data_IF_317034410922
#
_entry.id   IF_317034410922
#
_cell.length_a   1.000
_cell.length_b   1.000
_cell.length_c   1.000
_cell.angle_alpha   90.00
_cell.angle_beta   90.00
_cell.angle_gamma   90.00
#
_symmetry.space_group_name_H-M   'P 1'
#
loop_
_entity.id
_entity.type
_entity.pdbx_description
1 polymer ?
#
# COMPACT_ATOMS: atom_id res chain seq x y z
N UNK A 1 15.19 -4.58 5.95
CA UNK A 1 14.80 -3.63 4.28
C UNK A 1 13.52 -4.00 3.88
N UNK A 2 12.99 -3.14 3.94
CA UNK A 2 11.32 -3.45 3.85
C UNK A 2 10.80 -2.37 2.38
N UNK A 3 9.32 -2.53 1.83
CA UNK A 3 8.60 -1.72 1.25
C UNK A 3 9.36 -0.39 1.92
N UNK A 4 9.01 -0.03 2.83
CA UNK A 4 8.68 1.38 3.80
C UNK A 4 9.54 2.02 3.73
N UNK A 5 10.71 1.61 2.68
CA UNK A 5 11.96 2.78 2.34
C UNK A 5 12.41 2.36 0.75
N UNK A 6 11.70 3.29 0.25
CA UNK A 6 11.65 2.70 -1.69
C UNK A 6 13.01 2.48 -1.69
N UNK A 7 13.48 1.50 -2.16
CA UNK A 7 14.60 1.54 -3.16
C UNK A 7 15.99 0.51 -2.56
N UNK A 8 17.01 0.17 -2.88
CA UNK A 8 18.25 -0.17 -2.25
C UNK A 8 19.05 1.31 -1.44
N UNK A 9 18.72 2.35 -2.50
CA UNK A 9 19.32 3.43 -1.37
C UNK A 9 18.30 4.18 -0.25
N UNK A 10 17.13 3.56 0.04
CA UNK A 10 16.08 3.58 0.96
C UNK A 10 15.33 4.79 1.09
N UNK A 11 15.52 5.94 -0.08
CA UNK A 11 15.06 7.23 -0.16
C UNK A 11 13.57 7.45 -0.55
N UNK A 12 13.05 8.18 0.35
CA UNK A 12 11.55 8.86 0.06
C UNK A 12 11.47 9.02 -1.79
N UNK A 13 10.52 9.17 -2.36
CA UNK A 13 10.10 9.88 -3.66
C UNK A 13 10.82 11.11 -3.44
N UNK A 14 11.54 11.88 -4.26
CA UNK A 14 11.69 13.16 -4.28
C UNK A 14 12.08 13.91 -2.84
N UNK A 15 12.71 12.84 -2.60
CA UNK A 15 13.26 13.56 -0.80
C UNK A 15 12.26 13.38 0.35
N UNK A 16 10.68 13.43 -0.30
CA UNK A 16 9.26 13.69 0.56
C UNK A 16 8.88 12.56 1.12
N UNK A 17 8.98 12.10 2.40
CA UNK A 17 8.42 11.19 3.02
C UNK A 17 7.46 10.66 2.85
N UNK A 18 6.08 12.04 2.51
CA UNK A 18 5.10 12.33 2.94
C UNK A 18 4.50 11.68 1.46
N UNK A 19 5.73 10.99 0.24
CA UNK A 19 5.06 10.73 -0.89
C UNK A 19 5.33 9.58 -1.05
N UNK A 20 6.13 8.74 0.19
CA UNK A 20 6.33 7.58 0.05
C UNK A 20 5.28 6.71 0.70
N UNK A 21 4.88 5.77 -0.39
CA UNK A 21 3.93 4.55 -0.05
C UNK A 21 4.15 3.34 0.28
N UNK A 22 4.44 3.27 1.60
CA UNK A 22 4.41 2.42 2.58
C UNK A 22 3.80 0.67 2.50
N UNK A 23 2.57 1.02 2.58
CA UNK A 23 1.51 -0.16 2.27
C UNK A 23 0.48 0.22 1.92
N UNK A 24 -0.65 -1.36 1.03
CA UNK A 24 -1.73 -1.36 0.95
C UNK A 24 -2.25 -2.75 1.82
N UNK A 25 -3.68 -2.17 2.06
CA UNK A 25 -4.25 -3.60 2.69
C UNK A 25 -5.66 -3.33 1.56
N UNK A 26 -6.28 -4.73 1.94
CA UNK A 26 -7.73 -4.78 1.01
C UNK A 26 -8.36 -6.21 1.80
N UNK A 27 -9.38 -5.81 1.96
CA UNK A 27 -10.01 -7.22 3.19
C UNK A 27 -11.05 -6.87 3.74
N UNK A 28 -12.20 -8.10 3.85
CA UNK A 28 -13.83 -7.52 4.22
C UNK A 28 -13.83 -7.79 5.52
N UNK A 29 -15.12 -6.99 6.02
CA UNK A 29 -15.45 -7.26 7.02
C UNK A 29 -16.66 -7.05 7.36
N UNK A 30 -17.63 -7.83 8.22
CA UNK A 30 -18.85 -8.26 8.76
C UNK A 30 -19.72 -7.06 7.61
N UNK A 31 -21.04 -7.24 7.21
CA UNK A 31 -22.14 -7.04 6.20
C UNK A 31 -21.84 -6.88 5.10
N UNK A 32 -21.32 -7.64 4.08
CA UNK A 32 -20.68 -7.06 2.84
C UNK A 32 -20.00 -5.95 2.03
N UNK A 33 -19.07 -5.77 3.23
CA UNK A 33 -17.66 -4.78 3.54
C UNK A 33 -16.26 -4.95 3.01
N UNK A 34 -15.82 -3.96 2.24
CA UNK A 34 -14.66 -3.71 1.68
C UNK A 34 -13.84 -2.73 2.73
N UNK A 35 -12.44 -3.17 3.17
CA UNK A 35 -12.04 -1.96 3.76
C UNK A 35 -10.62 -2.46 2.72
N UNK A 36 -10.36 -0.93 2.59
CA UNK A 36 -8.92 -0.20 1.43
C UNK A 36 -8.38 0.57 2.78
N UNK A 37 -6.50 0.12 2.61
CA UNK A 37 -5.73 1.22 3.62
C UNK A 37 -4.74 1.38 2.88
N UNK A 38 -4.12 2.87 2.93
CA UNK A 38 -3.28 3.00 2.16
C UNK A 38 -2.39 3.85 3.19
N UNK A 39 -1.17 3.42 3.67
CA UNK A 39 0.03 3.86 4.66
C UNK A 39 0.88 4.73 3.29
N UNK A 40 1.28 5.73 4.31
CA UNK A 40 2.31 6.65 3.52
C UNK A 40 3.23 7.21 4.68
N UNK A 41 4.33 8.32 4.53
CA UNK A 41 5.15 8.31 5.47
C UNK A 41 5.36 7.79 6.52
N UNK A 42 6.75 6.73 6.04
CA UNK A 42 7.44 6.02 7.03
C UNK A 42 7.95 6.33 7.95
N UNK A 43 8.20 5.96 9.69
CA UNK A 43 8.68 6.44 10.63
C UNK A 43 8.18 7.92 10.90
N UNK A 44 6.75 8.07 10.77
CA UNK A 44 6.06 9.02 11.08
C UNK A 44 6.19 9.69 12.61
N UNK A 45 6.60 10.73 12.97
CA UNK A 45 6.20 12.29 12.31
C UNK A 45 7.87 12.64 11.89
N UNK A 46 9.04 11.88 11.98
CA UNK A 46 9.77 11.70 11.39
C UNK A 46 9.93 12.82 9.64
N UNK A 47 10.40 13.72 9.23
CA UNK A 47 10.45 13.99 8.00
C UNK A 47 9.15 15.00 7.62
N UNK A 48 7.94 14.72 8.71
CA UNK A 48 7.04 15.40 7.91
C UNK A 48 5.77 15.41 9.08
N UNK A 49 5.13 16.60 9.19
CA UNK A 49 4.13 16.78 10.45
C UNK A 49 2.45 16.43 9.78
N UNK A 50 2.36 16.30 8.44
CA UNK A 50 1.20 16.96 7.62
C UNK A 50 1.34 15.96 6.38
N UNK A 51 0.04 15.54 5.90
CA UNK A 51 0.12 15.15 4.53
C UNK A 51 0.21 16.35 3.36
N UNK A 52 0.94 15.58 2.47
CA UNK A 52 1.38 16.63 1.37
C UNK A 52 0.19 17.46 0.09
N UNK A 53 -0.15 18.60 0.79
CA UNK A 53 -1.49 19.37 -0.24
C UNK A 53 -0.97 19.88 -1.60
N UNK A 54 -0.51 18.92 -2.40
CA UNK A 54 0.00 19.38 -3.80
C UNK A 54 -0.26 17.75 -4.42
N UNK A 55 -0.62 16.58 -3.43
CA UNK A 55 -0.60 15.05 -4.03
C UNK A 55 -1.64 14.60 -3.48
N UNK A 56 -1.68 14.03 -4.65
CA UNK A 56 -2.87 12.97 -4.84
C UNK A 56 -2.86 11.31 -4.36
N UNK A 57 -3.23 11.29 -3.12
CA UNK A 57 -3.19 9.66 -2.98
C UNK A 57 -4.34 8.73 -3.52
N UNK A 58 -3.89 7.87 -4.00
CA UNK A 58 -4.79 7.03 -4.99
C UNK A 58 -4.82 5.22 -4.59
N UNK A 59 -6.00 5.35 -4.25
CA UNK A 59 -6.27 3.65 -4.46
C UNK A 59 -7.21 3.45 -5.67
N UNK A 60 -6.58 2.41 -6.75
CA UNK A 60 -7.19 2.29 -8.03
C UNK A 60 -8.02 0.67 -7.80
N UNK A 61 -8.98 0.55 -8.20
CA UNK A 61 -9.62 -0.74 -8.03
C UNK A 61 -10.36 -1.37 -9.75
N UNK A 62 -9.54 -2.26 -9.92
CA UNK A 62 -9.90 -3.35 -11.24
C UNK A 62 -11.21 -3.90 -10.73
N UNK A 63 -12.41 -4.46 -11.51
CA UNK A 63 -13.44 -4.90 -11.41
C UNK A 63 -14.02 -6.18 -12.50
N UNK A 64 -13.03 -5.51 -13.66
CA UNK A 64 -13.26 -6.58 -14.97
C UNK A 64 -12.33 -7.57 -15.08
N UNK A 65 -10.68 -7.24 -14.82
CA UNK A 65 -9.84 -8.58 -14.61
C UNK A 65 -9.30 -8.07 -16.11
N UNK A 66 -9.00 -6.50 -16.47
CA UNK A 66 -8.32 -5.89 -17.60
C UNK A 66 -6.99 -5.48 -17.16
N UNK A 67 -6.86 -5.36 -15.77
CA UNK A 67 -5.06 -4.65 -15.17
C UNK A 67 -5.59 -3.22 -15.67
N UNK A 68 -6.55 -2.64 -15.59
CA UNK A 68 -6.92 -1.02 -15.33
C UNK A 68 -8.24 -0.77 -14.35
N UNK A 69 -8.03 0.56 -13.99
CA UNK A 69 -9.03 0.91 -13.31
C UNK A 69 -10.71 1.25 -13.62
N UNK A 70 -11.75 0.80 -12.92
CA UNK A 70 -12.40 0.82 -12.83
C UNK A 70 -13.69 1.93 -12.12
N UNK A 71 -12.75 1.55 -10.68
CA UNK A 71 -13.17 2.75 -9.64
C UNK A 71 -11.84 3.02 -8.73
N UNK A 72 -12.16 4.70 -8.63
CA UNK A 72 -10.48 4.83 -7.72
C UNK A 72 -11.66 5.65 -6.65
N UNK A 73 -10.78 6.00 -5.21
CA UNK A 73 -10.62 6.88 -5.09
C UNK A 73 -9.42 7.58 -4.41
N UNK A 74 -9.78 8.81 -4.54
CA UNK A 74 -8.31 9.81 -4.88
C UNK A 74 -9.04 10.67 -3.70
N UNK A 75 -7.35 10.73 -2.28
CA UNK A 75 -7.73 11.99 -1.43
C UNK A 75 -6.46 13.15 -1.67
N UNK A 76 -7.21 14.06 -1.53
CA UNK A 76 -6.53 15.27 -1.47
C UNK A 76 -6.34 16.37 -0.46
N UNK A 77 -5.52 16.78 0.24
CA UNK A 77 -5.46 17.40 1.72
C UNK A 77 -5.06 18.80 1.29
N UNK A 78 -6.19 19.46 2.12
CA UNK A 78 -5.55 21.20 2.70
C UNK A 78 -4.34 21.66 2.92
N UNK A 79 -3.73 22.57 2.62
CA UNK A 79 -2.44 23.48 3.12
C UNK A 79 -2.90 22.81 4.60
N UNK A 80 -1.77 22.53 5.34
CA UNK A 80 -1.80 22.56 6.69
C UNK A 80 -1.89 23.49 7.51
N UNK A 81 -2.23 24.01 8.83
CA UNK A 81 -2.16 24.58 9.67
C UNK A 81 -1.01 24.25 10.36
N UNK A 82 -0.79 24.64 11.32
CA UNK A 82 -0.07 24.21 12.51
C UNK A 82 -0.54 23.05 13.31
N UNK A 83 -1.56 23.05 13.04
CA UNK A 83 -2.73 22.00 13.86
C UNK A 83 -3.49 21.39 13.23
N UNK A 84 -4.10 21.56 11.67
CA UNK A 84 -5.40 21.12 11.25
C UNK A 84 -4.99 20.94 9.49
N UNK A 85 -5.43 19.56 9.44
CA UNK A 85 -5.56 19.36 8.22
C UNK A 85 -6.78 18.73 7.52
N UNK A 86 -7.71 19.29 6.39
CA UNK A 86 -8.88 18.02 5.70
C UNK A 86 -8.38 17.80 4.62
N UNK A 87 -8.73 16.76 4.52
CA UNK A 87 -8.96 16.26 3.15
C UNK A 87 -10.85 15.64 2.90
N UNK A 88 -10.55 15.65 1.67
CA UNK A 88 -11.56 15.61 0.70
C UNK A 88 -11.35 14.39 -0.60
N UNK A 89 -12.17 13.43 -0.34
CA UNK A 89 -12.35 12.13 -0.94
C UNK A 89 -13.10 12.16 -2.45
N UNK A 90 -12.50 11.99 -3.51
CA UNK A 90 -13.06 11.59 -4.64
C UNK A 90 -13.42 10.05 -5.16
N UNK A 91 -14.99 9.79 -5.72
CA UNK A 91 -14.98 8.48 -6.79
C UNK A 91 -15.01 8.47 -7.23
N UNK A 92 -14.10 8.56 -8.41
CA UNK A 92 -14.27 8.32 -10.19
C UNK A 92 -14.60 6.75 -10.67
N UNK A 93 -14.94 6.83 -11.29
CA UNK A 93 -15.57 5.10 -11.92
C UNK A 93 -15.52 5.13 -13.64
N UNK A 94 -15.46 4.27 -14.58
CA UNK A 94 -15.03 4.23 -15.87
C UNK A 94 -13.71 4.78 -16.35
N UNK A 95 -13.78 5.88 -17.08
CA UNK A 95 -13.26 6.58 -17.97
C UNK A 95 -12.27 7.90 -17.05
N UNK A 96 -13.03 8.13 -16.23
CA UNK A 96 -12.16 8.98 -14.94
C UNK A 96 -11.52 7.98 -14.18
N UNK A 97 -12.00 7.28 -13.74
CA UNK A 97 -11.26 6.11 -12.87
C UNK A 97 -9.69 5.68 -13.45
N UNK A 98 -9.63 6.29 -14.83
CA UNK A 98 -8.03 6.04 -15.59
C UNK A 98 -7.41 7.47 -15.32
N UNK A 99 -7.80 8.40 -14.68
CA UNK A 99 -7.15 9.46 -14.97
C UNK A 99 -6.38 9.66 -13.67
N UNK A 100 -5.36 9.89 -13.28
CA UNK A 100 -4.33 9.99 -11.78
C UNK A 100 -4.52 10.98 -10.89
N UNK A 101 -5.57 12.50 -11.68
CA UNK A 101 -5.80 13.60 -11.24
C UNK A 101 -7.55 12.85 -10.24
N UNK A 102 -7.60 13.91 -8.95
CA UNK A 102 -8.62 13.74 -8.36
C UNK A 102 -9.90 14.03 -8.74
N UNK A 103 -10.21 13.42 -9.74
CA UNK A 103 -11.45 13.06 -10.72
C UNK A 103 -12.75 12.42 -9.99
N UNK A 104 -13.90 12.80 -10.54
CA UNK A 104 -15.12 12.05 -10.35
C UNK A 104 -15.95 12.94 -9.10
N UNK A 105 -16.71 12.18 -8.40
CA UNK A 105 -18.00 13.05 -7.03
C UNK A 105 -16.86 13.03 -5.79
N UNK A 106 -16.99 13.99 -5.40
CA UNK A 106 -16.64 14.21 -4.04
C UNK A 106 -17.62 13.32 -2.65
N UNK A 107 -16.90 12.33 -2.32
CA UNK A 107 -17.69 11.26 -1.22
C UNK A 107 -18.18 11.89 0.29
N UNK A 108 -16.58 12.91 0.23
CA UNK A 108 -16.38 13.52 1.93
C UNK A 108 -15.78 14.18 1.58
N UNK A 109 -16.05 15.28 1.77
CA UNK A 109 -15.54 17.25 1.93
C UNK A 109 -15.06 17.55 2.96
N UNK A 110 -13.61 18.16 2.95
CA UNK A 110 -13.18 18.82 4.21
C UNK A 110 -13.04 17.70 5.58
N UNK A 111 -13.09 16.37 5.55
CA UNK A 111 -13.17 16.08 6.68
C UNK A 111 -11.30 16.01 7.48
N UNK A 112 -11.78 16.31 8.76
CA UNK A 112 -10.57 16.17 9.55
C UNK A 112 -9.69 15.36 9.33
N UNK A 113 -8.11 15.87 9.68
CA UNK A 113 -7.23 14.55 9.27
C UNK A 113 -6.44 14.58 11.28
N UNK A 114 -6.54 13.38 11.61
CA UNK A 114 -6.50 13.27 13.05
C UNK A 114 -4.67 13.20 13.18
N UNK A 115 -3.79 13.68 13.64
CA UNK A 115 -2.41 13.84 14.12
C UNK A 115 -2.19 13.14 15.46
N UNK A 116 -3.38 12.99 16.33
CA UNK A 116 -3.60 12.55 17.90
C UNK A 116 -3.83 11.41 17.89
N UNK A 117 -3.84 10.42 19.66
CA UNK A 117 -4.04 9.53 19.57
C UNK A 117 -5.80 8.87 19.36
N UNK A 118 -6.99 9.99 19.64
CA UNK A 118 -7.95 9.55 19.13
C UNK A 118 -8.34 9.93 17.57
N UNK A 119 -9.01 8.81 16.93
CA UNK A 119 -9.70 9.06 15.69
C UNK A 119 -10.81 9.81 15.84
N UNK A 120 -10.37 11.24 14.64
CA UNK A 120 -11.75 11.26 14.34
C UNK A 120 -12.35 10.63 12.95
N UNK A 121 -13.28 9.68 12.67
CA UNK A 121 -14.02 8.96 12.09
C UNK A 121 -15.05 10.02 11.61
N UNK A 122 -14.64 9.72 9.92
CA UNK A 122 -15.85 10.53 9.41
C UNK A 122 -16.88 9.75 8.50
N UNK A 123 -18.38 9.77 8.81
CA UNK A 123 -19.09 8.92 8.01
C UNK A 123 -20.03 9.87 6.67
N UNK A 124 -19.86 9.34 6.10
CA UNK A 124 -20.61 10.27 4.39
C UNK A 124 -21.70 8.57 4.06
N UNK A 125 -22.95 8.96 3.90
CA UNK A 125 -23.86 7.87 3.27
C UNK A 125 -23.34 6.59 3.60
N UNK A 126 -22.84 5.45 2.71
CA UNK A 126 -22.02 3.99 2.75
C UNK A 126 -20.64 4.43 3.43
N UNK A 127 -19.90 5.04 3.23
CA UNK A 127 -17.89 5.38 3.83
C UNK A 127 -17.90 5.95 4.86
N UNK A 128 -17.32 4.74 5.74
CA UNK A 128 -16.90 5.19 7.05
C UNK A 128 -15.11 5.56 6.42
N UNK A 129 -14.68 6.88 7.01
CA UNK A 129 -13.45 7.10 6.36
C UNK A 129 -12.58 7.63 7.95
N UNK A 130 -11.52 7.53 7.37
CA UNK A 130 -10.64 8.31 8.57
C UNK A 130 -8.74 8.38 7.78
N UNK A 131 -8.53 9.52 7.82
CA UNK A 131 -7.10 10.00 7.63
C UNK A 131 -6.16 10.49 8.66
N UNK A 132 -5.00 9.95 8.71
CA UNK A 132 -4.14 10.78 10.19
C UNK A 132 -3.01 9.60 10.51
N UNK A 133 -2.65 9.93 11.71
CA UNK A 133 -1.15 9.57 12.18
C UNK A 133 -1.58 8.23 12.86
N UNK A 134 -0.83 7.00 12.71
CA UNK A 134 -1.39 6.02 13.50
C UNK A 134 -0.18 5.16 13.25
N UNK A 135 0.38 4.15 14.13
CA UNK A 135 0.92 2.87 14.68
C UNK A 135 1.14 2.09 13.03
N UNK A 136 2.13 1.83 12.72
CA UNK A 136 2.00 0.93 12.03
C UNK A 136 2.14 -0.35 11.61
N UNK A 137 1.67 -1.29 11.04
CA UNK A 137 1.14 -2.29 11.09
C UNK A 137 2.30 -2.94 10.57
N UNK A 138 3.51 -2.32 9.55
CA UNK A 138 4.29 -3.55 9.29
C UNK A 138 5.86 -4.25 10.30
N UNK A 139 5.72 -4.80 10.51
CA UNK A 139 6.43 -5.93 11.15
C UNK A 139 7.51 -6.71 10.24
N UNK A 140 9.07 -6.87 10.93
CA UNK A 140 9.91 -7.81 10.00
C UNK A 140 11.28 -7.42 11.05
N UNK A 141 11.75 -8.40 11.01
CA UNK A 141 13.63 -8.37 11.60
C UNK A 141 14.67 -8.22 10.45
N UNK A 142 14.32 -6.56 10.03
CA UNK A 142 15.20 -6.17 8.93
C UNK A 142 17.02 -6.11 9.21
N UNK A 143 17.08 -6.18 10.48
CA UNK A 143 18.44 -6.52 10.44
C UNK A 143 19.22 -8.19 10.37
N UNK A 144 18.37 -9.13 10.82
CA UNK A 144 18.49 -10.41 10.31
C UNK A 144 18.64 -10.35 8.46
N UNK A 145 17.83 -9.72 8.14
CA UNK A 145 17.59 -10.08 6.82
C UNK A 145 19.09 -9.51 6.11
N UNK A 146 18.93 -7.97 6.56
CA UNK A 146 20.51 -7.44 5.83
C UNK A 146 21.91 -8.42 6.02
N UNK A 147 21.90 -9.25 7.69
CA UNK A 147 23.29 -10.01 7.98
C UNK A 147 22.42 -11.27 7.55
N UNK A 148 22.36 -11.66 6.22
CA UNK A 148 22.02 -13.16 5.10
C UNK A 148 21.16 -13.71 6.41
N UNK A 149 20.18 -12.94 6.80
CA UNK A 149 18.84 -14.23 7.33
C UNK A 149 19.82 -14.68 8.73
N UNK A 150 20.64 -13.99 9.52
CA UNK A 150 20.69 -14.03 11.08
C UNK A 150 19.76 -13.16 11.85
N UNK A 151 18.71 -13.68 12.12
CA UNK A 151 18.02 -13.53 12.90
C UNK A 151 18.39 -12.94 14.31
N UNK A 152 17.99 -11.78 14.63
CA UNK A 152 18.04 -11.24 15.75
C UNK A 152 16.47 -10.86 16.89
N UNK A 153 15.46 -11.55 16.16
CA UNK A 153 14.30 -11.43 16.64
C UNK A 153 14.01 -10.03 17.07
N UNK A 154 14.28 -8.91 16.73
CA UNK A 154 13.48 -7.35 16.82
C UNK A 154 13.15 -6.96 15.44
N UNK A 155 12.41 -7.02 16.18
CA UNK A 155 10.68 -6.42 14.86
C UNK A 155 11.58 -4.48 14.89
N UNK A 156 11.77 -4.14 14.08
CA UNK A 156 12.22 -3.05 13.59
C UNK A 156 10.71 -1.80 13.22
N UNK A 157 9.52 -2.46 13.29
CA UNK A 157 8.09 -1.77 12.90
C UNK A 157 7.35 -1.71 14.68
N UNK A 158 7.68 -2.40 15.12
CA UNK A 158 7.60 -2.47 16.58
C UNK A 158 7.17 -0.82 17.62
N UNK A 159 7.47 0.05 17.60
CA UNK A 159 7.64 1.56 17.74
C UNK A 159 7.13 2.77 16.72
N UNK A 160 7.18 2.13 15.53
CA UNK A 160 6.97 2.85 14.34
C UNK A 160 5.38 3.27 13.92
N UNK A 161 5.40 4.48 13.36
CA UNK A 161 4.16 5.05 12.88
C UNK A 161 4.06 5.17 11.30
N UNK A 162 3.13 5.53 11.06
CA UNK A 162 2.85 6.02 9.50
C UNK A 162 1.62 7.00 9.63
N UNK A 163 1.53 7.54 8.02
CA UNK A 163 -0.09 8.33 8.31
C UNK A 163 -1.04 7.58 7.52
N UNK A 164 -2.06 6.73 7.85
CA UNK A 164 -3.06 6.15 7.26
C UNK A 164 -3.96 6.61 6.75
N UNK A 165 -4.62 6.26 5.32
CA UNK A 165 -6.00 6.39 4.86
C UNK A 165 -6.81 5.55 4.71
N UNK A 166 -8.07 5.27 5.50
CA UNK A 166 -8.48 4.04 6.01
C UNK A 166 -10.14 4.28 5.13
N UNK A 167 -10.56 3.55 4.25
CA UNK A 167 -11.68 3.52 3.84
C UNK A 167 -12.79 2.27 3.62
N UNK A 168 -13.87 2.33 4.63
CA UNK A 168 -14.37 0.93 4.36
C UNK A 168 -16.21 1.47 3.48
N UNK A 169 -16.66 0.53 2.68
CA UNK A 169 -17.21 0.60 2.19
C UNK A 169 -18.12 -0.62 1.82
N UNK A 170 -19.81 -0.71 1.52
CA UNK A 170 -20.24 -1.79 0.73
C UNK A 170 -19.27 -2.18 -0.19
N UNK A 171 -20.17 -3.86 -0.79
CA UNK A 171 -18.87 -4.27 -1.67
C UNK A 171 -20.20 -3.54 -3.15
N UNK A 172 -20.97 -2.93 -2.89
CA UNK A 172 -21.66 -2.26 -4.35
C UNK A 172 -20.89 -1.61 -4.74
N UNK A 173 -19.97 -0.31 -3.53
CA UNK A 173 -19.32 0.78 -4.81
C UNK A 173 -18.28 0.10 -4.94
N UNK A 174 -17.90 -1.13 -5.13
CA UNK A 174 -16.51 -2.28 -5.98
C UNK A 174 -17.02 -2.76 -7.16
N UNK A 175 -18.73 -2.54 -7.58
CA UNK A 175 -19.11 -3.84 -8.65
C UNK A 175 -19.36 -4.70 -7.91
N UNK A 176 -20.00 -5.70 -9.09
CA UNK A 176 -20.63 -6.97 -8.60
C UNK A 176 -19.52 -8.07 -8.62
N UNK A 177 -18.75 -8.04 -9.16
CA UNK A 177 -18.04 -8.94 -9.39
C UNK A 177 -17.03 -9.78 -7.69
N UNK A 178 -17.02 -11.17 -8.09
CA UNK A 178 -16.51 -11.24 -6.64
C UNK A 178 -15.04 -10.84 -6.62
N UNK A 179 -14.24 -11.09 -7.45
CA UNK A 179 -12.78 -10.99 -7.43
C UNK A 179 -12.67 -9.06 -7.92
N UNK A 180 -11.32 -8.68 -7.17
CA UNK A 180 -11.21 -6.88 -7.89
C UNK A 180 -9.87 -7.23 -7.55
N UNK A 181 -9.25 -6.13 -8.40
CA UNK A 181 -8.01 -6.00 -8.63
C UNK A 181 -7.81 -4.48 -7.40
N UNK A 182 -6.57 -4.56 -6.65
CA UNK A 182 -6.42 -3.18 -5.67
C UNK A 182 -4.54 -2.82 -5.72
N UNK A 183 -4.51 -1.42 -6.08
CA UNK A 183 -3.34 -0.98 -6.19
C UNK A 183 -3.25 0.88 -5.54
N UNK A 184 -1.96 0.72 -5.19
CA UNK A 184 -2.19 2.40 -4.58
C UNK A 184 -1.19 3.31 -5.76
N UNK A 185 -1.43 4.41 -5.63
CA UNK A 185 -0.43 5.33 -6.39
C UNK A 185 -0.45 6.75 -5.40
N UNK A 186 0.69 7.05 -5.42
CA UNK A 186 0.84 8.41 -4.97
C UNK A 186 1.68 9.27 -5.99
N UNK A 187 0.75 10.79 -6.10
CA UNK A 187 1.31 11.40 -7.66
C UNK A 187 1.59 12.77 -7.27
N UNK A 188 2.28 13.91 -7.60
CA UNK A 188 2.40 14.89 -6.81
C UNK A 188 2.20 15.87 -8.26
N UNK A 189 1.79 17.13 -7.81
CA UNK A 189 1.41 18.44 -8.88
C UNK A 189 3.25 18.96 -8.77
N UNK A 190 3.12 19.03 -9.63
CA UNK A 190 4.97 20.33 -9.90
C UNK A 190 4.44 20.61 -11.24
N UNK A 191 4.83 21.83 -11.45
CA UNK A 191 5.14 22.87 -12.61
C UNK A 191 3.61 22.28 -13.53
N UNK A 192 2.95 22.79 -12.82
CA UNK A 192 1.63 22.10 -13.84
C UNK A 192 1.17 20.85 -14.45
N UNK A 193 1.86 19.94 -13.71
CA UNK A 193 1.34 18.52 -14.18
C UNK A 193 1.56 17.35 -12.93
N UNK A 194 0.66 16.87 -12.85
CA UNK A 194 0.44 15.43 -12.49
C UNK A 194 1.49 14.51 -12.41
N UNK A 195 2.55 14.05 -11.70
CA UNK A 195 3.88 13.21 -12.01
C UNK A 195 2.89 11.91 -11.04
N UNK A 196 3.08 10.98 -11.71
CA UNK A 196 3.23 9.88 -10.55
C UNK A 196 4.64 9.71 -9.76
N UNK A 197 4.25 9.51 -8.88
CA UNK A 197 5.69 9.68 -7.86
C UNK A 197 5.69 8.35 -7.15
N UNK A 198 4.81 7.40 -6.99
CA UNK A 198 5.30 5.89 -6.12
C UNK A 198 3.55 5.72 -6.60
N UNK A 199 3.75 3.72 -6.47
CA UNK A 199 2.66 3.08 -6.70
C UNK A 199 2.95 2.15 -6.37
N UNK A 200 2.28 0.68 -5.92
CA UNK A 200 2.25 -0.32 -5.16
C UNK A 200 1.27 -1.20 -5.11
N UNK A 201 0.51 -2.16 -4.66
CA UNK A 201 0.46 -3.09 -4.29
C UNK A 201 0.86 -4.36 -3.56
N UNK A 202 1.97 -5.07 -3.86
CA UNK A 202 1.98 -5.91 -2.77
C UNK A 202 3.55 -5.38 -2.17
N UNK A 203 3.05 -5.50 -1.02
CA UNK A 203 4.81 -5.07 -0.45
C UNK A 203 5.95 -5.93 -0.70
N UNK A 204 7.14 -4.92 -0.62
CA UNK A 204 8.40 -5.25 -0.77
C UNK A 204 9.21 -5.62 -2.20
N UNK A 205 8.11 -5.81 -3.05
CA UNK A 205 8.36 -6.15 -4.42
C UNK A 205 9.77 -5.08 -5.35
N UNK A 206 9.45 -3.45 -5.05
CA UNK A 206 10.24 -2.97 -5.62
C UNK A 206 11.48 -2.40 -5.13
N UNK A 207 11.50 -3.23 -3.99
CA UNK A 207 13.28 -3.11 -3.15
C UNK A 207 13.68 -4.63 -3.35
N UNK A 208 13.14 -5.60 -3.13
CA UNK A 208 13.80 -6.96 -4.11
C UNK A 208 13.80 -7.06 -5.20
N UNK A 209 13.58 -6.41 -6.35
CA UNK A 209 13.45 -7.00 -7.65
C UNK A 209 14.22 -5.81 -8.59
N UNK A 210 13.49 -4.77 -8.24
CA UNK A 210 13.68 -3.45 -9.09
C UNK A 210 15.50 -3.21 -8.85
N UNK A 211 16.04 -2.75 -9.49
CA UNK A 211 17.41 -1.87 -9.66
C UNK A 211 17.18 -0.50 -9.38
N UNK A 212 17.90 0.38 -8.73
CA UNK A 212 17.57 1.64 -8.27
C UNK A 212 17.05 2.38 -9.72
N UNK A 213 17.72 2.26 -11.23
CA UNK A 213 17.53 3.16 -11.94
C UNK A 213 16.26 2.94 -13.11
N UNK A 214 16.09 1.83 -12.64
CA UNK A 214 14.06 1.38 -12.84
C UNK A 214 13.17 1.60 -12.02
N UNK A 215 13.15 2.55 -11.33
CA UNK A 215 12.29 3.16 -10.05
C UNK A 215 11.30 4.47 -10.70
N UNK A 216 11.62 4.95 -11.49
CA UNK A 216 11.21 6.09 -11.87
C UNK A 216 10.08 5.70 -13.21
N UNK A 217 10.74 4.68 -13.62
CA UNK A 217 9.60 4.03 -14.73
C UNK A 217 8.80 3.12 -14.15
N UNK A 218 9.14 2.69 -13.14
CA UNK A 218 7.92 1.87 -12.56
C UNK A 218 6.91 2.42 -11.91
N UNK A 219 7.36 3.42 -10.89
CA UNK A 219 6.55 4.93 -10.80
C UNK A 219 5.23 5.16 -11.39
N UNK A 220 5.85 5.66 -12.84
CA UNK A 220 5.55 6.23 -13.79
C UNK A 220 4.36 5.05 -14.53
N UNK A 221 4.86 3.99 -14.91
CA UNK A 221 4.04 2.65 -15.84
C UNK A 221 2.47 2.58 -14.95
N UNK A 222 2.05 1.51 -15.93
CA UNK A 222 0.87 0.66 -15.05
C UNK A 222 0.69 -0.75 -14.83
N UNK A 223 0.01 -0.64 -14.16
CA UNK A 223 0.08 -2.28 -13.86
C UNK A 223 -0.37 -3.32 -14.82
N UNK A 224 -1.44 -2.61 -16.00
CA UNK A 224 -1.15 -3.47 -16.60
C UNK A 224 -0.66 -4.14 -17.95
N UNK A 225 0.42 -3.21 -17.86
CA UNK A 225 1.85 -3.55 -18.61
C UNK A 225 2.79 -4.56 -17.60
N UNK A 226 2.59 -4.85 -16.66
CA UNK A 226 3.59 -5.45 -15.66
C UNK A 226 4.33 -6.62 -16.11
N UNK A 227 3.15 -7.16 -16.39
CA UNK A 227 3.89 -8.70 -16.91
C UNK A 227 4.69 -8.40 -18.17
N UNK A 228 4.90 -7.74 -19.27
CA UNK A 228 5.33 -7.70 -19.76
C UNK A 228 6.84 -7.09 -20.04
N UNK A 229 6.82 -6.24 -18.82
CA UNK A 229 8.06 -5.22 -18.86
C UNK A 229 8.63 -5.78 -17.64
N UNK A 230 7.90 -6.55 -16.42
CA UNK A 230 9.11 -6.69 -15.38
C UNK A 230 9.29 -8.35 -15.15
N UNK A 231 8.36 -9.58 -15.89
CA UNK A 231 8.27 -10.50 -16.52
C UNK A 231 9.91 -11.28 -15.98
N UNK A 232 10.37 -11.09 -17.22
CA UNK A 232 12.28 -11.42 -17.70
C UNK A 232 13.28 -10.58 -16.29
N UNK A 233 13.01 -9.73 -15.97
CA UNK A 233 13.83 -8.96 -15.04
C UNK A 233 14.08 -9.60 -13.43
N UNK A 234 12.61 -9.57 -13.10
CA UNK A 234 12.34 -10.59 -11.90
C UNK A 234 12.30 -11.89 -12.25
N UNK A 235 11.96 -12.67 -12.97
CA UNK A 235 12.45 -14.21 -13.16
C UNK A 235 13.80 -14.31 -13.24
N UNK A 236 14.86 -13.31 -13.31
CA UNK A 236 15.95 -13.57 -13.32
C UNK A 236 16.18 -13.22 -11.85
N UNK A 237 16.22 -13.01 -11.13
CA UNK A 237 15.95 -12.56 -9.60
C UNK A 237 15.65 -13.45 -8.93
N UNK A 238 14.53 -14.55 -9.00
CA UNK A 238 14.44 -15.58 -8.55
C UNK A 238 15.58 -16.71 -9.00
N UNK A 239 15.62 -16.76 -9.95
CA UNK A 239 16.74 -17.70 -10.60
C UNK A 239 17.84 -17.43 -9.86
N UNK A 240 18.81 -16.02 -9.41
CA UNK A 240 19.55 -15.85 -9.10
C UNK A 240 19.88 -16.44 -7.56
N UNK A 241 18.67 -15.77 -6.70
CA UNK A 241 18.47 -15.99 -5.23
C UNK A 241 17.85 -17.17 -4.86
N UNK A 242 16.65 -17.49 -5.29
CA UNK A 242 15.99 -18.72 -4.79
C UNK A 242 16.46 -19.87 -6.11
N UNK A 243 17.05 -19.94 -6.69
CA UNK A 243 17.95 -20.88 -7.92
C UNK A 243 16.66 -21.50 -8.36
N UNK A 244 15.54 -21.15 -8.34
CA UNK A 244 14.38 -21.05 -9.52
C UNK A 244 14.80 -21.86 -11.10
N UNK A 245 14.24 -22.55 -11.79
CA UNK A 245 14.23 -22.75 -12.97
C UNK A 245 12.50 -21.99 -13.54
N UNK A 246 13.00 -21.80 -14.98
CA UNK A 246 12.84 -20.74 -15.51
C UNK A 246 10.62 -20.69 -15.14
N UNK A 247 10.03 -22.32 -15.32
CA UNK A 247 9.18 -21.91 -15.42
C UNK A 247 8.31 -21.65 -13.76
N UNK A 248 9.27 -22.43 -12.89
CA UNK A 248 8.78 -22.16 -11.42
C UNK A 248 8.87 -20.49 -10.79
N UNK A 249 9.57 -20.35 -11.71
CA UNK A 249 10.14 -18.72 -11.46
C UNK A 249 9.05 -17.92 -12.04
N UNK A 250 8.51 -17.98 -13.38
CA UNK A 250 7.32 -17.51 -13.57
C UNK A 250 6.19 -17.60 -13.34
N UNK A 251 5.86 -19.26 -12.71
CA UNK A 251 4.26 -19.60 -11.23
C UNK A 251 4.66 -18.83 -10.39
N UNK A 252 5.69 -18.71 -9.85
CA UNK A 252 5.37 -18.19 -8.61
C UNK A 252 5.26 -15.99 -8.78
N UNK A 253 6.14 -15.77 -9.55
CA UNK A 253 5.56 -14.49 -10.03
C UNK A 253 3.98 -14.34 -10.54
N UNK A 254 2.98 -15.30 -10.77
CA UNK A 254 1.88 -15.00 -10.95
C UNK A 254 1.21 -14.36 -9.86
N UNK A 255 1.90 -14.43 -8.63
CA UNK A 255 0.77 -14.04 -7.55
C UNK A 255 1.50 -12.55 -7.19
N UNK A 256 2.24 -12.27 -7.91
CA UNK A 256 2.49 -10.73 -7.60
C UNK A 256 2.65 -9.51 -8.64
N UNK A 257 2.52 -10.39 -10.58
CA UNK A 257 2.67 -9.53 -11.57
C UNK A 257 1.14 -10.11 -12.12
N UNK A 258 0.37 -8.52 -12.56
CA UNK A 258 0.90 -7.53 -12.32
C UNK A 258 0.60 -6.93 -10.85
N UNK A 259 1.60 -5.98 -10.59
CA UNK A 259 1.49 -5.72 -9.29
C UNK A 259 0.28 -5.23 -8.97
N UNK A 260 -0.45 -5.81 -8.49
CA UNK A 260 -1.74 -5.69 -8.30
C UNK A 260 -2.72 -7.09 -7.21
N UNK A 261 -3.20 -6.10 -6.23
CA UNK A 261 -3.85 -6.88 -4.99
C UNK A 261 -4.82 -7.78 -5.39
N UNK A 262 -5.14 -9.04 -5.49
CA UNK A 262 -6.37 -9.65 -5.82
C UNK A 262 -7.42 -10.04 -4.80
N UNK A 263 -8.04 -9.41 -4.33
CA UNK A 263 -9.11 -9.68 -3.50
C UNK A 263 -10.60 -10.37 -3.75
N UNK A 264 -10.36 -11.82 -3.92
CA UNK A 264 -12.13 -12.89 -3.90
C UNK A 264 -12.83 -12.41 -2.62
N UNK A 265 -13.74 -11.40 -2.70
CA UNK A 265 -14.88 -10.91 -1.63
C UNK A 265 -15.60 -12.14 -1.17
N UNK A 266 -15.67 -13.31 -2.24
CA UNK A 266 -16.56 -14.76 -1.24
C UNK A 266 -15.75 -15.23 -0.59
N UNK A 267 -14.32 -15.08 -0.27
CA UNK A 267 -13.03 -16.13 0.57
C UNK A 267 -13.17 -15.18 1.61
N UNK A 268 -12.30 -15.78 2.80
CA UNK A 268 -11.79 -15.06 4.02
C UNK A 268 -10.32 -14.81 3.06
N UNK A 269 -10.50 -13.46 4.22
CA UNK A 269 -9.49 -12.17 3.33
C UNK A 269 -7.91 -12.62 4.16
N UNK A 270 -7.09 -12.89 3.49
CA UNK A 270 -5.98 -13.66 3.52
C UNK A 270 -4.80 -13.46 2.72
N UNK A 271 -3.74 -12.94 3.13
CA UNK A 271 -2.33 -13.35 1.67
C UNK A 271 -2.39 -13.67 1.31
N UNK A 272 -2.31 -14.79 -0.04
CA UNK A 272 -2.19 -13.52 -0.83
C UNK A 272 -3.87 -13.36 -1.58
N UNK A 273 -4.53 -13.56 -1.04
CA UNK A 273 -6.33 -13.05 -1.23
C UNK A 273 -6.52 -12.25 -0.08
N UNK A 274 -6.23 -10.64 -1.25
CA UNK A 274 -6.06 -9.32 -0.08
C UNK A 274 -5.17 -9.53 0.75
N UNK A 275 -4.96 -8.39 1.45
CA UNK A 275 -4.07 -8.65 2.90
C UNK A 275 -4.34 -7.66 4.58
N UNK A 276 -4.56 -8.43 5.12
CA UNK A 276 -5.02 -7.77 6.12
C UNK A 276 -4.07 -7.59 7.38
N UNK A 277 -3.81 -6.41 8.07
CA UNK A 277 -2.75 -5.90 8.80
C UNK A 277 -2.08 -6.71 9.34
N UNK A 278 -2.61 -8.65 9.62
CA UNK A 278 -1.94 -9.22 10.69
C UNK A 278 -1.02 -10.10 9.28
N UNK A 279 -1.27 -10.08 8.12
CA UNK A 279 -0.52 -11.14 7.02
C UNK A 279 0.67 -10.86 6.81
N UNK A 280 1.67 -12.08 7.49
CA UNK A 280 3.44 -12.12 7.29
C UNK A 280 3.71 -11.65 5.94
N UNK A 281 3.56 -10.64 4.93
CA UNK A 281 4.08 -10.43 3.96
C UNK A 281 5.61 -10.70 3.77
N UNK A 282 6.00 -10.21 5.11
CA UNK A 282 7.88 -10.34 4.91
C UNK A 282 7.93 -11.73 4.56
N UNK A 283 7.74 -12.75 5.28
CA UNK A 283 8.01 -14.31 5.66
C UNK A 283 7.25 -14.75 4.31
N UNK A 284 6.07 -14.12 3.81
CA UNK A 284 5.74 -14.71 2.24
C UNK A 284 6.82 -14.40 0.62
N UNK A 285 7.42 -13.53 1.38
CA UNK A 285 8.28 -12.95 0.23
C UNK A 285 9.76 -13.53 0.36
N UNK A 286 10.02 -13.82 1.75
CA UNK A 286 11.18 -14.24 1.81
C UNK A 286 11.67 -15.67 1.44
N UNK A 287 9.77 -16.43 1.52
CA UNK A 287 10.40 -17.51 0.95
C UNK A 287 10.00 -17.99 -0.35
N UNK A 288 9.26 -16.93 -1.31
CA UNK A 288 9.46 -16.46 -2.27
C UNK A 288 10.54 -16.02 -3.36
N UNK A 289 11.60 -15.44 -2.64
CA UNK A 289 12.95 -15.28 -3.11
C UNK A 289 13.99 -16.37 -2.68
N UNK A 290 13.40 -17.10 -1.77
CA UNK A 290 14.91 -18.07 -1.41
C UNK A 290 14.19 -19.25 -1.73
N UNK A 291 12.93 -19.90 -2.57
CA UNK A 291 12.30 -21.12 -2.92
C UNK A 291 12.14 -21.43 -1.55
N UNK A 292 11.41 -21.26 -0.88
CA UNK A 292 11.48 -21.70 0.72
C UNK A 292 12.29 -22.19 1.48
N UNK A 293 13.70 -22.02 0.76
CA UNK A 293 14.44 -22.13 2.28
C UNK A 293 14.80 -21.16 3.39
N UNK A 294 14.11 -20.18 3.64
CA UNK A 294 13.99 -19.00 4.01
C UNK A 294 12.68 -18.68 4.94
N UNK A 295 11.88 -19.93 4.95
CA UNK A 295 10.48 -19.24 5.32
C UNK A 295 10.21 -18.40 6.36
N UNK A 296 10.23 -17.81 6.62
CA UNK A 296 10.39 -16.71 7.90
C UNK A 296 11.37 -16.55 8.67
N UNK A 297 11.22 -14.86 9.17
CA UNK A 297 12.10 -14.19 9.90
C UNK A 297 11.71 -14.09 11.31
N UNK A 298 10.79 -14.57 11.60
CA UNK A 298 10.23 -15.08 12.91
C UNK A 298 9.64 -14.03 14.04
N UNK A 299 9.37 -13.11 13.07
CA UNK A 299 8.33 -11.94 13.88
C UNK A 299 6.93 -11.94 13.41
N UNK A 300 6.54 -11.89 14.11
CA UNK A 300 4.88 -11.95 14.45
C UNK A 300 3.80 -10.79 14.50
N UNK A 301 2.84 -10.59 13.85
CA UNK A 301 1.94 -9.40 13.78
C UNK A 301 1.67 -8.99 14.98
N UNK A 302 1.80 -7.14 14.82
CA UNK A 302 1.76 -6.46 16.12
C UNK A 302 0.57 -6.46 17.07
N UNK A 303 0.27 -6.42 18.57
CA UNK A 303 -0.58 -6.48 18.87
C UNK A 303 -1.81 -5.36 19.29
N UNK A 304 -1.41 -4.26 18.86
CA UNK A 304 -2.14 -2.56 19.08
C UNK A 304 -2.88 -2.28 18.06
N UNK A 305 -3.02 -3.24 17.22
CA UNK A 305 -4.27 -2.97 15.96
C UNK A 305 -5.41 -3.20 16.59
N UNK A 306 -6.36 -2.09 16.34
CA UNK A 306 -7.62 -1.89 16.59
C UNK A 306 -8.92 -2.96 16.38
N UNK A 307 -9.74 -3.32 17.20
CA UNK A 307 -10.69 -4.21 16.27
C UNK A 307 -11.64 -3.88 15.28
N UNK A 308 -11.67 -3.11 15.39
CA UNK A 308 -12.57 -2.07 14.50
C UNK A 308 -12.10 -1.22 13.90
N UNK A 309 -13.08 0.03 13.40
CA UNK A 309 -12.39 1.25 12.29
C UNK A 309 -11.58 2.40 13.53
N UNK A 310 -10.64 2.76 12.89
CA UNK A 310 -9.53 2.66 11.87
C UNK A 310 -8.58 1.48 11.69
N UNK A 311 -8.93 0.25 12.26
CA UNK A 311 -8.19 -0.54 12.08
C UNK A 311 -6.87 -0.69 12.37
N UNK A 312 -5.95 0.47 12.05
CA UNK A 312 -4.81 0.65 12.75
C UNK A 312 -4.61 0.75 14.11
N UNK A 313 -3.50 0.86 14.72
CA UNK A 313 -3.58 1.34 16.20
C UNK A 313 -3.23 2.34 16.64
N UNK A 314 -3.09 2.77 17.57
CA UNK A 314 -3.47 4.09 18.66
C UNK A 314 -1.38 4.37 18.28
N UNK A 315 -1.13 5.50 17.74
CA UNK A 315 0.41 6.37 17.33
C UNK A 315 1.07 5.94 18.36
N UNK A 316 2.35 5.77 18.40
CA UNK A 316 3.39 5.97 19.66
C UNK A 316 4.01 6.78 19.67
N UNK A 317 3.74 7.19 21.13
CA UNK A 317 4.44 8.84 21.51
C UNK A 317 5.97 8.27 22.02
N UNK A 318 6.93 8.61 21.41
CA UNK A 318 8.10 9.11 21.76
C UNK A 318 8.37 9.39 23.13
#
# INVERSE_FOLDING_TARGET
MSHHLSGPDLRSPMDDARLDLTDLFAFTVPGERTVLIMNVNPIAPTGAAAFHPDAVYRVNVDTDGDHRADVAFSCVFSPPTETEQTVTVYRATGEQARAHEAAGEPILTDMPVSFGTEPAVAESGPYLFFAGFRSDPFFADLDGIVNKFQWTGVDWGADKNVFGIVLEMPHAELGTAPEIGVWARVSLWQDGQLTSVDRGAHPSLTAYFNAEDVKETYNAGEPADDWDTYREPWTAVLQHFGGYDRQAAEQALRTVLPDILRLDRGKPAAYPNGRTLTDDVTSARLAMLTAGKVPTDHIGPHTDLLPGFPYLGTPHTG
#
